data_IF_009083396179
#
_entry.id   IF_009083396179
#
_cell.length_a   1.000
_cell.length_b   1.000
_cell.length_c   1.000
_cell.angle_alpha   90.00
_cell.angle_beta   90.00
_cell.angle_gamma   90.00
#
_symmetry.space_group_name_H-M   'P 1'
#
loop_
_entity.id
_entity.type
_entity.pdbx_description
1 polymer ?
#
# COMPACT_ATOMS: atom_id res chain seq x y z
N UNK A 1 -47.79 11.42 -32.90
CA UNK A 1 -46.87 10.45 -32.67
C UNK A 1 -45.28 10.70 -33.06
N UNK A 2 -44.69 11.55 -32.74
CA UNK A 2 -43.52 11.83 -33.06
C UNK A 2 -42.20 12.12 -32.58
N UNK A 3 -42.44 12.67 -30.94
CA UNK A 3 -41.73 13.83 -30.09
C UNK A 3 -41.55 12.45 -29.46
N UNK A 4 -41.67 11.29 -28.89
CA UNK A 4 -41.32 10.54 -28.04
C UNK A 4 -40.17 9.99 -28.21
N UNK A 5 -39.52 9.68 -29.87
CA UNK A 5 -39.27 8.79 -30.11
C UNK A 5 -37.27 9.17 -29.85
N UNK A 6 -37.35 10.76 -30.30
CA UNK A 6 -36.13 11.27 -29.84
C UNK A 6 -35.43 11.57 -28.97
N UNK A 7 -36.11 11.06 -27.62
CA UNK A 7 -35.68 11.54 -26.41
C UNK A 7 -34.62 10.00 -25.65
N UNK A 8 -35.77 8.71 -26.53
CA UNK A 8 -35.21 7.39 -26.28
C UNK A 8 -33.80 7.33 -27.06
N UNK A 9 -33.36 8.00 -28.05
CA UNK A 9 -31.79 7.67 -28.42
C UNK A 9 -30.76 8.54 -28.04
N UNK A 10 -31.06 9.42 -27.58
CA UNK A 10 -30.38 10.76 -27.21
C UNK A 10 -30.14 10.18 -25.98
N UNK A 11 -30.65 9.38 -24.56
CA UNK A 11 -30.39 8.86 -23.74
C UNK A 11 -29.50 7.51 -24.03
N UNK A 12 -29.79 6.90 -25.11
CA UNK A 12 -28.89 5.79 -25.20
C UNK A 12 -27.38 6.48 -25.86
N UNK A 13 -27.42 7.14 -26.77
CA UNK A 13 -25.98 7.85 -26.80
C UNK A 13 -25.40 8.36 -25.45
N UNK A 14 -25.94 8.87 -24.66
CA UNK A 14 -25.34 9.77 -23.79
C UNK A 14 -24.67 8.54 -22.52
N UNK A 15 -25.59 7.62 -22.34
CA UNK A 15 -25.14 6.22 -21.55
C UNK A 15 -23.85 5.92 -22.21
N UNK A 16 -23.55 5.52 -23.99
CA UNK A 16 -22.34 4.78 -24.24
C UNK A 16 -21.22 5.84 -24.33
N UNK A 17 -21.23 7.35 -24.32
CA UNK A 17 -20.39 8.34 -24.26
C UNK A 17 -19.70 8.20 -23.05
N UNK A 18 -20.49 7.99 -21.56
CA UNK A 18 -20.07 8.05 -20.68
C UNK A 18 -19.26 6.85 -20.10
N UNK A 19 -19.45 5.58 -20.75
CA UNK A 19 -18.72 4.75 -20.40
C UNK A 19 -17.26 4.37 -21.25
N UNK A 20 -17.28 5.03 -22.22
CA UNK A 20 -16.40 4.91 -22.89
C UNK A 20 -15.15 6.39 -22.62
N UNK A 21 -15.85 7.64 -21.87
CA UNK A 21 -14.83 8.81 -21.30
C UNK A 21 -14.03 7.72 -19.97
N UNK A 22 -15.19 7.02 -19.37
CA UNK A 22 -14.42 6.54 -17.83
C UNK A 22 -13.62 6.32 -18.24
N UNK A 23 -13.62 5.10 -19.51
CA UNK A 23 -12.05 4.21 -19.85
C UNK A 23 -11.04 5.22 -20.27
N UNK A 24 -11.46 5.74 -21.04
CA UNK A 24 -10.53 6.74 -21.36
C UNK A 24 -9.58 7.84 -20.76
N UNK A 25 -10.32 7.90 -19.62
CA UNK A 25 -9.86 8.59 -18.30
C UNK A 25 -9.17 7.65 -17.14
N UNK A 26 -9.48 6.67 -17.52
CA UNK A 26 -8.83 5.71 -16.34
C UNK A 26 -7.74 5.26 -17.16
N UNK A 27 -7.92 4.80 -18.53
CA UNK A 27 -6.34 4.72 -19.24
C UNK A 27 -5.69 5.78 -19.34
N UNK A 28 -5.77 7.20 -19.75
CA UNK A 28 -5.01 8.44 -19.04
C UNK A 28 -4.59 8.87 -17.91
N UNK A 29 -5.54 8.24 -16.70
CA UNK A 29 -5.37 8.60 -15.42
C UNK A 29 -4.33 7.34 -15.00
N UNK A 30 -3.88 6.14 -15.62
CA UNK A 30 -2.91 4.94 -15.69
C UNK A 30 -2.09 5.06 -16.32
N UNK A 31 -1.52 6.07 -17.49
CA UNK A 31 -0.73 6.49 -18.28
C UNK A 31 0.02 7.71 -17.44
N UNK A 32 -0.57 8.44 -16.62
CA UNK A 32 -0.19 9.47 -15.70
C UNK A 32 0.63 8.80 -14.53
N UNK A 33 0.29 7.67 -14.38
CA UNK A 33 0.76 7.26 -12.74
C UNK A 33 1.83 6.17 -13.13
N UNK A 34 1.77 5.65 -14.21
CA UNK A 34 3.23 4.27 -14.65
C UNK A 34 4.22 4.78 -15.88
N UNK A 35 3.96 5.87 -16.07
CA UNK A 35 5.02 6.68 -16.94
C UNK A 35 5.03 8.32 -16.56
N UNK A 36 6.36 8.31 -16.14
CA UNK A 36 6.68 9.57 -15.55
C UNK A 36 7.45 10.17 -16.81
N UNK A 37 6.70 11.16 -17.60
CA UNK A 37 7.46 12.24 -18.17
C UNK A 37 8.58 11.50 -19.80
N UNK A 38 7.92 11.17 -20.34
CA UNK A 38 9.15 11.72 -22.11
C UNK A 38 8.11 10.99 -23.30
N UNK A 39 7.50 11.39 -24.08
CA UNK A 39 7.19 10.94 -24.95
C UNK A 39 7.96 10.45 -26.05
N UNK A 40 8.75 8.95 -25.50
CA UNK A 40 9.53 8.21 -26.77
C UNK A 40 8.74 7.24 -26.54
N UNK A 41 8.60 6.54 -27.27
CA UNK A 41 7.73 4.96 -27.58
C UNK A 41 9.17 3.54 -27.13
N UNK A 42 9.05 3.37 -25.29
CA UNK A 42 9.77 2.87 -24.86
C UNK A 42 8.47 1.14 -24.89
N UNK A 43 8.72 0.77 -25.30
CA UNK A 43 8.23 -0.87 -24.78
C UNK A 43 8.03 -0.89 -23.68
N UNK A 44 6.96 -1.71 -23.24
CA UNK A 44 6.57 -1.61 -21.77
C UNK A 44 7.11 -2.48 -21.30
N UNK A 45 7.64 -2.22 -20.29
CA UNK A 45 9.18 -2.17 -18.97
C UNK A 45 8.36 -4.12 -19.06
N UNK A 46 9.37 -4.83 -19.26
CA UNK A 46 8.61 -6.12 -19.71
C UNK A 46 9.30 -7.01 -17.70
N UNK A 47 8.17 -6.88 -17.09
CA UNK A 47 8.15 -7.45 -15.72
C UNK A 47 8.34 -9.25 -15.79
N UNK A 48 9.26 -10.06 -15.29
CA UNK A 48 9.30 -10.83 -15.28
C UNK A 48 9.54 -11.39 -13.57
N UNK A 49 8.42 -13.00 -13.38
CA UNK A 49 8.36 -13.11 -12.37
C UNK A 49 8.69 -15.05 -11.86
N UNK A 50 9.71 -14.88 -11.42
CA UNK A 50 11.04 -16.46 -11.14
C UNK A 50 9.80 -17.16 -9.85
N UNK A 51 9.30 -18.29 -10.04
CA UNK A 51 8.56 -18.78 -8.58
C UNK A 51 9.68 -20.01 -8.51
N UNK A 52 9.61 -19.70 -7.02
CA UNK A 52 10.78 -21.81 -7.00
C UNK A 52 9.66 -21.93 -5.58
N UNK A 53 8.72 -22.95 -5.42
CA UNK A 53 7.73 -23.65 -4.72
C UNK A 53 8.59 -24.22 -3.46
N UNK A 54 7.68 -24.07 -2.69
CA UNK A 54 7.84 -25.49 -0.93
C UNK A 54 9.24 -25.53 -0.61
N UNK A 55 9.99 -24.40 -0.01
CA UNK A 55 11.09 -24.71 0.38
C UNK A 55 11.10 -24.80 1.88
N UNK A 56 11.91 -25.51 2.89
CA UNK A 56 12.15 -25.50 4.23
C UNK A 56 12.95 -23.82 4.42
N UNK A 57 12.00 -23.25 5.56
CA UNK A 57 12.33 -21.73 5.75
C UNK A 57 12.48 -22.05 7.14
N UNK A 58 13.55 -20.67 7.71
CA UNK A 58 13.52 -20.76 8.51
C UNK A 58 13.06 -19.12 9.63
N UNK A 59 12.17 -18.97 8.71
CA UNK A 59 11.10 -17.70 8.79
C UNK A 59 10.40 -18.06 10.33
N UNK A 60 10.45 -17.07 11.25
CA UNK A 60 10.04 -17.40 12.76
C UNK A 60 9.20 -16.30 12.42
N UNK A 61 7.47 -16.77 13.13
CA UNK A 61 6.22 -16.21 13.64
C UNK A 61 5.95 -16.53 14.77
N UNK A 62 4.65 -16.02 15.08
CA UNK A 62 3.79 -16.81 15.97
C UNK A 62 3.48 -17.67 15.74
N UNK A 63 3.59 -18.26 14.51
CA UNK A 63 3.18 -19.77 13.96
C UNK A 63 4.07 -20.14 13.31
N UNK A 64 4.34 -22.17 13.49
CA UNK A 64 5.08 -22.67 12.50
C UNK A 64 4.64 -22.41 11.16
N UNK A 65 5.46 -22.40 9.87
CA UNK A 65 5.59 -22.82 8.92
C UNK A 65 5.41 -24.11 8.25
N UNK A 66 4.54 -24.17 7.38
CA UNK A 66 4.82 -25.30 6.70
C UNK A 66 5.48 -25.56 5.68
N UNK A 67 5.67 -24.36 4.60
CA UNK A 67 6.35 -24.06 3.56
C UNK A 67 6.56 -22.58 3.34
N UNK A 68 7.39 -22.54 2.08
CA UNK A 68 7.80 -21.19 1.79
C UNK A 68 8.20 -21.12 0.10
N UNK A 69 7.09 -20.14 -0.35
CA UNK A 69 7.25 -20.02 -1.79
C UNK A 69 8.21 -18.82 -2.19
N UNK A 70 9.32 -18.74 -2.82
CA UNK A 70 10.29 -17.72 -3.27
C UNK A 70 9.53 -16.94 -4.25
N UNK A 71 9.62 -15.36 -4.46
CA UNK A 71 9.29 -15.14 -5.77
C UNK A 71 10.06 -13.85 -6.22
N UNK A 72 10.71 -14.26 -7.21
CA UNK A 72 12.24 -13.25 -7.33
C UNK A 72 11.23 -12.15 -8.81
N UNK A 73 11.43 -11.08 -8.53
CA UNK A 73 10.56 -10.05 -9.67
C UNK A 73 11.73 -9.47 -10.14
N UNK A 74 12.25 -9.62 -11.57
CA UNK A 74 12.74 -9.08 -12.60
C UNK A 74 12.31 -7.88 -13.19
N UNK A 75 12.86 -6.64 -13.46
CA UNK A 75 12.41 -5.67 -14.58
C UNK A 75 13.67 -5.56 -15.34
N UNK A 76 13.47 -5.57 -16.79
CA UNK A 76 14.60 -5.59 -17.88
C UNK A 76 15.55 -6.51 -17.89
N UNK A 77 15.18 -7.48 -16.80
CA UNK A 77 16.25 -8.56 -16.94
C UNK A 77 17.06 -8.30 -15.40
N UNK A 78 16.80 -7.12 -14.89
CA UNK A 78 17.43 -7.10 -13.66
C UNK A 78 16.73 -6.95 -11.95
N UNK A 79 17.32 -8.02 -10.79
CA UNK A 79 16.56 -8.15 -10.40
C UNK A 79 16.19 -6.75 -9.72
N UNK A 80 14.90 -7.03 -9.18
CA UNK A 80 14.38 -5.83 -8.81
C UNK A 80 14.24 -6.03 -7.36
N UNK A 81 13.25 -7.00 -6.60
CA UNK A 81 13.01 -7.16 -5.67
C UNK A 81 12.19 -8.72 -5.74
N UNK A 82 12.17 -9.23 -4.21
CA UNK A 82 12.16 -10.43 -3.96
C UNK A 82 11.12 -10.67 -3.00
N UNK A 83 9.77 -11.61 -2.91
CA UNK A 83 9.08 -11.81 -1.60
C UNK A 83 8.76 -13.21 -1.20
N UNK A 84 8.57 -13.52 -0.32
CA UNK A 84 8.54 -14.71 0.55
C UNK A 84 6.83 -14.91 0.68
N UNK A 85 6.22 -16.16 0.35
CA UNK A 85 4.80 -16.31 0.55
C UNK A 85 5.12 -17.62 1.31
N UNK A 86 4.40 -17.68 3.01
CA UNK A 86 4.46 -18.65 4.07
C UNK A 86 3.31 -19.37 3.80
N UNK A 87 3.30 -20.21 3.74
CA UNK A 87 1.93 -21.27 4.49
C UNK A 87 2.15 -21.73 5.55
N UNK A 88 1.12 -21.21 6.13
CA UNK A 88 1.38 -21.90 7.75
C UNK A 88 -0.56 -22.40 7.97
N UNK A 89 -0.39 -22.95 9.20
CA UNK A 89 -2.41 -22.42 10.20
C UNK A 89 -1.96 -21.97 11.56
N UNK A 90 -2.83 -21.37 11.78
CA UNK A 90 -2.66 -20.76 12.42
C UNK A 90 -3.47 -21.48 14.32
N UNK A 91 -3.41 -20.71 15.17
CA UNK A 91 -4.36 -21.60 16.47
C UNK A 91 -5.46 -22.38 16.30
N UNK A 92 -5.92 -22.42 15.64
CA UNK A 92 -7.81 -22.87 15.67
C UNK A 92 -7.09 -23.83 13.89
N UNK A 93 -6.04 -24.06 13.45
CA UNK A 93 -5.58 -24.97 12.54
C UNK A 93 -6.63 -24.84 11.17
N UNK A 94 -6.49 -23.10 11.10
CA UNK A 94 -6.91 -22.86 9.70
C UNK A 94 -6.07 -22.73 9.10
N UNK A 95 -5.96 -22.57 7.22
CA UNK A 95 -4.89 -22.36 6.25
C UNK A 95 -4.92 -20.89 6.23
N UNK A 96 -3.63 -20.25 6.04
CA UNK A 96 -3.54 -18.95 6.16
C UNK A 96 -2.15 -18.96 5.38
N UNK A 97 -1.86 -17.55 4.52
CA UNK A 97 -0.88 -16.95 3.73
C UNK A 97 -0.19 -15.91 4.52
N UNK A 98 0.74 -15.43 4.03
CA UNK A 98 1.50 -14.00 4.68
C UNK A 98 2.69 -13.80 4.07
N UNK A 99 2.54 -12.45 3.01
CA UNK A 99 3.79 -12.29 2.06
C UNK A 99 4.19 -11.72 3.14
N UNK A 100 5.82 -12.24 2.79
CA UNK A 100 6.93 -11.65 3.83
C UNK A 100 8.20 -11.31 2.89
N UNK A 101 8.98 -10.60 3.57
CA UNK A 101 10.24 -10.13 2.85
C UNK A 101 11.29 -10.99 3.14
N UNK A 102 12.22 -11.78 2.34
CA UNK A 102 13.67 -12.25 2.88
C UNK A 102 14.82 -11.38 3.21
N UNK A 103 15.54 -12.23 3.89
CA UNK A 103 16.40 -11.92 4.73
C UNK A 103 17.58 -11.17 4.49
N UNK A 104 17.94 -10.16 4.23
CA UNK A 104 19.14 -9.34 3.53
C UNK A 104 20.27 -10.30 4.08
N UNK A 105 21.34 -10.80 2.11
CA UNK A 105 22.39 -11.33 2.85
C UNK A 105 23.62 -9.84 3.25
N UNK A 106 23.40 -10.68 4.66
CA UNK A 106 24.62 -9.46 4.81
C UNK A 106 26.32 -9.68 4.46
N UNK A 107 26.63 -9.43 3.33
CA UNK A 107 27.51 -9.30 2.64
C UNK A 107 28.31 -8.00 3.57
N UNK A 108 29.20 -8.64 4.22
CA UNK A 108 30.42 -7.65 5.16
C UNK A 108 30.88 -5.99 4.05
N UNK A 109 30.22 -5.19 5.13
CA UNK A 109 30.61 -3.81 4.07
C UNK A 109 29.48 -3.45 2.76
N UNK A 110 28.54 -4.34 2.86
CA UNK A 110 27.48 -4.20 2.09
C UNK A 110 26.63 -3.28 3.13
N UNK A 111 25.66 -2.44 2.17
CA UNK A 111 24.23 -1.73 2.84
C UNK A 111 23.00 -2.42 2.56
N UNK A 112 22.40 -2.62 3.86
CA UNK A 112 21.48 -3.56 3.68
C UNK A 112 20.50 -3.65 2.33
N UNK A 113 20.08 -5.03 1.73
CA UNK A 113 19.32 -4.48 0.47
C UNK A 113 17.53 -4.02 1.18
N UNK A 114 17.45 -3.04 0.00
CA UNK A 114 15.41 -2.34 0.78
C UNK A 114 14.68 -3.71 1.01
N UNK A 115 14.95 -4.80 0.82
CA UNK A 115 14.28 -6.02 1.04
C UNK A 115 14.64 -6.17 2.50
N UNK A 116 15.87 -6.64 2.55
CA UNK A 116 16.19 -7.09 3.97
C UNK A 116 15.89 -5.76 5.08
N UNK A 117 15.97 -4.76 4.89
CA UNK A 117 15.25 -3.79 5.71
C UNK A 117 13.91 -3.66 5.95
N UNK A 118 12.98 -3.68 4.69
CA UNK A 118 11.74 -3.85 5.53
C UNK A 118 11.22 -5.31 6.21
N UNK A 119 12.06 -6.26 5.87
CA UNK A 119 12.00 -7.55 6.96
C UNK A 119 12.42 -6.99 8.14
N UNK A 120 13.41 -6.52 8.32
CA UNK A 120 13.77 -6.22 9.52
C UNK A 120 12.60 -5.29 10.66
N UNK A 121 12.41 -4.02 9.85
CA UNK A 121 11.17 -3.53 10.15
C UNK A 121 9.95 -4.09 10.63
N UNK A 122 9.29 -5.20 9.91
CA UNK A 122 8.27 -6.01 10.29
C UNK A 122 8.12 -6.68 11.19
N UNK A 123 9.38 -7.07 11.68
CA UNK A 123 9.84 -7.99 12.91
C UNK A 123 10.08 -7.54 13.95
N UNK A 124 10.41 -5.22 14.28
CA UNK A 124 10.52 -4.93 15.00
C UNK A 124 8.80 -4.19 15.44
N UNK A 125 8.05 -3.80 13.91
CA UNK A 125 6.91 -3.65 14.38
C UNK A 125 5.92 -4.36 14.59
N UNK A 126 6.18 -6.12 14.68
CA UNK A 126 5.31 -7.47 14.92
C UNK A 126 5.61 -7.37 16.82
N UNK A 127 6.85 -7.06 17.22
CA UNK A 127 7.23 -6.53 18.95
C UNK A 127 6.46 -5.63 19.33
N UNK A 128 6.51 -4.52 18.49
CA UNK A 128 5.93 -3.02 19.31
C UNK A 128 4.46 -3.65 19.19
N UNK A 129 3.55 -4.28 18.02
CA UNK A 129 2.37 -4.82 18.20
C UNK A 129 2.20 -5.83 19.45
N UNK A 130 3.16 -6.30 19.53
CA UNK A 130 2.77 -7.45 20.40
C UNK A 130 2.45 -6.72 22.16
N UNK A 131 3.58 -5.52 22.03
CA UNK A 131 4.09 -5.15 23.16
C UNK A 131 2.89 -3.65 23.54
N UNK A 132 2.41 -3.14 22.62
CA UNK A 132 2.02 -1.71 22.76
C UNK A 132 0.69 -1.69 22.36
N UNK A 133 -0.54 -2.97 21.95
CA UNK A 133 -1.88 -3.02 21.79
C UNK A 133 -2.26 -4.64 22.51
N UNK A 134 -3.84 -4.05 23.34
CA UNK A 134 -4.47 -5.01 24.06
C UNK A 134 -4.43 -6.52 23.12
N UNK A 135 -4.24 -7.96 23.74
CA UNK A 135 -4.99 -8.87 23.01
C UNK A 135 -6.09 -8.72 22.13
N UNK A 136 -7.20 -8.06 22.99
CA UNK A 136 -8.24 -8.29 22.10
C UNK A 136 -8.57 -6.87 21.05
N UNK A 137 -7.30 -5.88 20.77
CA UNK A 137 -7.48 -5.01 19.84
C UNK A 137 -7.77 -5.45 18.55
N UNK A 138 -8.64 -4.82 17.50
CA UNK A 138 -8.18 -4.74 16.28
C UNK A 138 -7.17 -3.71 15.18
N UNK A 139 -6.66 -4.94 14.50
CA UNK A 139 -5.83 -4.08 13.67
C UNK A 139 -6.06 -3.85 12.39
N UNK A 140 -6.32 -2.67 12.05
CA UNK A 140 -6.64 -2.52 10.41
C UNK A 140 -5.04 -2.35 9.99
N UNK A 141 -5.45 -2.66 8.55
CA UNK A 141 -4.26 -2.62 7.37
C UNK A 141 -4.92 -3.13 6.35
N UNK A 142 -4.09 -2.87 5.32
CA UNK A 142 -3.86 -3.08 4.10
C UNK A 142 -3.76 -4.93 4.07
N UNK A 143 -4.69 -5.96 2.67
CA UNK A 143 -4.80 -6.92 3.18
C UNK A 143 -3.36 -7.60 3.51
N UNK A 144 -2.03 -7.47 2.65
CA UNK A 144 -0.60 -8.16 2.33
C UNK A 144 -0.64 -7.42 3.77
N UNK A 145 -0.09 -6.10 4.26
CA UNK A 145 0.04 -5.87 5.86
C UNK A 145 -0.36 -6.31 6.63
N UNK A 146 -1.74 -6.71 6.76
CA UNK A 146 -2.59 -8.03 7.52
C UNK A 146 -2.09 -9.29 8.27
N UNK A 147 -1.91 -9.82 6.77
CA UNK A 147 -1.31 -11.66 6.86
C UNK A 147 -0.23 -11.49 7.32
N UNK A 148 1.31 -10.22 7.08
CA UNK A 148 1.95 -9.80 8.30
C UNK A 148 1.91 -9.35 9.59
N UNK A 149 0.68 -8.98 9.82
CA UNK A 149 0.77 -8.43 11.15
C UNK A 149 0.25 -10.13 12.11
N UNK A 150 -0.91 -10.84 11.09
CA UNK A 150 -1.10 -12.38 11.99
C UNK A 150 0.00 -12.86 12.02
N UNK A 151 0.37 -13.17 11.09
CA UNK A 151 1.72 -14.24 11.20
C UNK A 151 2.80 -13.52 12.34
N UNK A 152 3.12 -12.60 11.83
CA UNK A 152 4.47 -12.21 12.98
C UNK A 152 4.38 -12.07 14.22
N UNK A 153 3.04 -11.41 14.53
CA UNK A 153 3.00 -11.14 15.81
C UNK A 153 1.42 -11.65 16.65
N UNK A 154 0.91 -12.84 16.01
CA UNK A 154 -0.41 -13.62 16.37
C UNK A 154 -1.67 -12.91 17.04
N UNK A 155 -1.57 -11.34 16.24
CA UNK A 155 -2.92 -10.05 16.60
C UNK A 155 -3.36 -10.19 15.34
N UNK A 156 -4.99 -10.92 15.84
CA UNK A 156 -6.05 -10.32 14.36
C UNK A 156 -5.97 -9.02 13.59
N UNK A 157 -5.45 -9.47 12.28
CA UNK A 157 -5.67 -8.01 11.16
C UNK A 157 -7.62 -8.11 10.75
N UNK A 158 -7.68 -7.31 10.71
CA UNK A 158 -9.51 -6.90 10.18
C UNK A 158 -9.30 -7.67 8.46
N UNK A 159 -8.51 -7.07 7.86
CA UNK A 159 -8.58 -7.62 6.50
C UNK A 159 -6.93 -8.46 6.40
N UNK A 160 -6.53 -9.84 5.77
CA UNK A 160 -5.85 -10.63 5.39
C UNK A 160 -5.68 -11.30 4.05
N UNK A 161 -6.95 -10.99 3.40
CA UNK A 161 -7.09 -11.96 2.65
C UNK A 161 -7.07 -10.86 1.36
N UNK A 162 -6.30 -10.92 0.01
CA UNK A 162 -6.89 -10.49 -1.30
C UNK A 162 -8.08 -10.91 -2.15
N UNK A 163 -8.39 -10.37 -2.57
CA UNK A 163 -9.57 -10.74 -4.03
C UNK A 163 -9.65 -10.64 -5.04
N UNK A 164 -10.37 -10.77 -6.22
CA UNK A 164 -10.01 -10.75 -7.33
C UNK A 164 -9.05 -9.36 -8.03
N UNK A 165 -9.91 -8.00 -7.65
CA UNK A 165 -9.22 -6.73 -8.32
C UNK A 165 -7.82 -6.42 -7.73
N UNK A 166 -7.23 -7.46 -6.84
CA UNK A 166 -6.08 -7.11 -6.21
C UNK A 166 -4.74 -7.94 -7.56
N UNK A 167 -5.66 -8.83 -8.67
CA UNK A 167 -4.65 -9.16 -9.78
C UNK A 167 -4.42 -8.65 -10.69
N UNK A 168 -5.05 -7.55 -10.93
CA UNK A 168 -4.83 -6.69 -11.51
C UNK A 168 -3.20 -6.50 -11.94
N UNK A 169 -2.71 -6.72 -10.85
CA UNK A 169 -1.18 -6.07 -10.91
C UNK A 169 -0.30 -7.35 -11.97
N UNK A 170 0.29 -7.00 -12.66
CA UNK A 170 1.24 -8.30 -12.89
C UNK A 170 2.15 -9.05 -12.06
N UNK A 171 2.73 -8.28 -10.84
CA UNK A 171 3.06 -8.97 -10.13
C UNK A 171 2.51 -9.98 -9.34
N UNK A 172 1.32 -9.06 -8.57
CA UNK A 172 0.38 -9.78 -8.24
C UNK A 172 -0.68 -11.14 -8.59
N UNK A 173 -0.94 -10.71 -10.59
CA UNK A 173 -1.09 -11.72 -10.99
C UNK A 173 -0.31 -13.17 -11.10
N UNK A 174 0.78 -13.06 -11.33
CA UNK A 174 1.61 -14.42 -11.45
C UNK A 174 1.76 -15.00 -10.39
N UNK A 175 0.85 -14.69 -8.61
CA UNK A 175 1.53 -15.43 -7.88
C UNK A 175 0.01 -15.66 -7.21
N UNK A 176 -1.34 -15.28 -8.11
CA UNK A 176 -2.49 -15.90 -7.38
C UNK A 176 -3.25 -16.90 -7.39
N UNK A 177 -2.33 -18.54 -8.10
CA UNK A 177 -2.78 -19.75 -7.91
C UNK A 177 -2.32 -19.62 -6.64
N UNK A 178 -1.49 -19.26 -5.74
CA UNK A 178 -1.21 -19.62 -4.47
C UNK A 178 -1.72 -19.01 -2.81
N UNK A 179 -2.20 -18.05 -3.43
CA UNK A 179 -3.01 -17.09 -2.65
C UNK A 179 -4.85 -17.77 -1.99
N UNK A 180 -4.82 -17.69 -0.90
CA UNK A 180 -6.44 -17.94 -0.02
C UNK A 180 -6.92 -16.52 -0.75
N UNK A 181 -8.12 -16.51 -1.25
CA UNK A 181 -9.03 -15.75 -2.20
C UNK A 181 -9.92 -14.82 -0.46
N UNK A 182 -10.71 -13.60 -0.65
CA UNK A 182 -11.31 -12.96 0.30
C UNK A 182 -12.89 -13.66 -0.40
N UNK A 183 -13.43 -13.91 0.37
CA UNK A 183 -15.09 -14.09 0.45
C UNK A 183 -15.64 -12.96 0.31
N UNK A 184 -16.76 -12.43 0.12
CA UNK A 184 -17.55 -11.59 -0.40
C UNK A 184 -17.76 -10.93 0.01
N UNK A 185 -17.83 -11.11 1.88
CA UNK A 185 -17.86 -10.25 2.98
C UNK A 185 -16.26 -9.72 3.31
N UNK A 186 -15.32 -10.55 3.05
CA UNK A 186 -13.81 -10.09 3.07
C UNK A 186 -13.93 -8.98 2.21
N UNK A 187 -14.18 -9.15 0.94
CA UNK A 187 -13.99 -8.19 -0.29
C UNK A 187 -14.36 -7.01 0.00
N UNK A 188 -15.89 -6.81 0.98
CA UNK A 188 -16.51 -5.77 1.49
C UNK A 188 -15.62 -4.91 2.64
N UNK A 189 -14.80 -5.77 2.99
CA UNK A 189 -13.88 -4.78 4.47
C UNK A 189 -12.96 -4.53 3.20
N UNK A 190 -12.60 -5.29 2.18
CA UNK A 190 -11.05 -4.44 1.22
C UNK A 190 -11.75 -3.04 0.51
N UNK A 191 -12.61 -3.10 0.60
CA UNK A 191 -13.62 -1.94 -0.29
C UNK A 191 -14.01 -0.60 0.72
N UNK A 192 -14.41 -1.40 1.97
CA UNK A 192 -14.59 -0.28 3.35
C UNK A 192 -13.11 -0.02 3.38
N UNK A 193 -11.69 -0.53 3.74
CA UNK A 193 -10.62 -0.03 3.90
C UNK A 193 -9.77 0.86 2.57
N UNK A 194 -10.49 0.79 1.32
CA UNK A 194 -9.61 1.41 0.19
C UNK A 194 -10.55 2.74 0.25
N UNK A 195 -12.00 2.63 0.28
CA UNK A 195 -12.99 3.96 0.69
C UNK A 195 -12.21 5.09 1.97
N UNK A 196 -11.95 4.42 2.95
CA UNK A 196 -11.31 5.26 4.14
C UNK A 196 -10.30 5.49 4.09
N UNK A 197 -9.07 4.95 3.60
CA UNK A 197 -7.79 5.56 3.13
C UNK A 197 -8.07 6.91 1.97
N UNK A 198 -8.42 6.48 1.27
CA UNK A 198 -8.52 7.52 0.33
C UNK A 198 -9.37 8.45 0.21
N UNK A 199 -10.78 8.96 0.74
CA UNK A 199 -11.80 9.89 1.71
C UNK A 199 -11.09 10.11 2.54
N UNK A 200 -11.28 11.80 2.58
CA UNK A 200 -10.84 13.04 3.63
C UNK A 200 -11.13 12.56 5.06
N UNK A 201 -9.58 12.74 6.07
CA UNK A 201 -9.36 11.78 6.97
C UNK A 201 -10.83 11.71 7.90
N UNK A 202 -10.92 12.95 8.39
CA UNK A 202 -12.32 13.79 9.49
C UNK A 202 -13.71 12.64 9.04
N UNK A 203 -14.00 12.57 7.90
CA UNK A 203 -14.84 11.97 7.41
C UNK A 203 -14.94 10.40 7.55
N UNK A 204 -13.67 10.26 7.15
CA UNK A 204 -13.09 8.64 7.29
C UNK A 204 -13.12 8.01 9.07
N UNK A 205 -12.61 9.31 9.93
CA UNK A 205 -12.84 8.79 10.96
C UNK A 205 -13.76 8.78 11.85
N UNK A 206 -14.96 9.42 11.45
CA UNK A 206 -16.58 9.19 11.50
C UNK A 206 -17.20 8.00 11.27
N UNK A 207 -16.96 7.42 9.97
CA UNK A 207 -17.46 6.12 9.56
C UNK A 207 -16.79 5.11 10.40
N UNK A 208 -15.45 5.02 10.55
CA UNK A 208 -14.56 4.06 10.99
C UNK A 208 -15.47 3.65 12.30
N UNK A 209 -15.64 4.90 13.17
CA UNK A 209 -15.85 5.03 14.14
C UNK A 209 -17.66 4.60 14.85
N UNK A 210 -18.85 4.90 13.39
CA UNK A 210 -19.99 4.21 13.80
C UNK A 210 -19.45 2.80 13.61
N UNK A 211 -18.45 2.49 12.16
CA UNK A 211 -18.59 0.94 11.97
C UNK A 211 -18.51 -0.08 12.96
N UNK A 212 -17.21 0.01 13.61
CA UNK A 212 -16.59 -0.37 14.50
C UNK A 212 -17.31 -0.09 15.93
N UNK A 213 -17.52 1.04 16.38
CA UNK A 213 -18.63 1.08 17.45
C UNK A 213 -16.92 1.22 18.56
N UNK A 214 -17.44 1.22 19.95
CA UNK A 214 -16.95 1.96 20.92
C UNK A 214 -16.48 0.18 21.82
N UNK A 215 -16.59 -1.14 21.49
CA UNK A 215 -16.61 -2.09 21.80
C UNK A 215 -15.01 -2.74 22.00
N UNK A 216 -14.41 -2.60 21.38
CA UNK A 216 -12.86 -2.71 21.24
C UNK A 216 -12.08 -1.46 20.93
N UNK A 217 -10.57 -1.73 21.41
CA UNK A 217 -9.46 -0.86 20.37
C UNK A 217 -9.34 -0.93 19.13
N UNK A 218 -9.47 -0.10 18.39
CA UNK A 218 -8.72 0.41 16.99
C UNK A 218 -7.24 0.58 16.59
N UNK A 219 -6.46 -0.03 16.08
CA UNK A 219 -5.09 0.50 15.57
C UNK A 219 -4.99 0.57 14.28
N UNK A 220 -4.85 1.24 13.45
CA UNK A 220 -4.70 1.25 12.07
C UNK A 220 -3.07 1.04 11.78
N UNK A 221 -2.32 0.52 10.86
CA UNK A 221 -1.20 0.11 10.54
C UNK A 221 -1.13 0.63 8.93
N UNK A 222 -0.11 1.64 8.43
CA UNK A 222 0.12 2.18 7.49
C UNK A 222 1.54 1.94 7.00
N UNK A 223 2.02 1.42 5.64
CA UNK A 223 3.03 1.78 5.56
C UNK A 223 3.30 2.83 4.19
N UNK A 224 4.21 3.30 4.03
CA UNK A 224 4.63 3.73 2.33
C UNK A 224 4.59 2.93 1.11
N UNK A 225 4.54 1.61 1.33
CA UNK A 225 4.60 0.87 0.34
C UNK A 225 3.01 1.18 -0.08
N UNK A 226 2.11 1.31 0.65
CA UNK A 226 0.09 1.56 0.27
C UNK A 226 0.81 2.92 -0.88
N UNK A 227 1.22 4.00 -1.35
CA UNK A 227 1.74 4.38 -1.80
C UNK A 227 1.76 4.12 -3.58
N UNK A 228 2.28 2.46 -3.54
CA UNK A 228 2.33 1.70 -4.65
C UNK A 228 0.84 0.68 -5.12
N UNK A 229 -0.25 1.27 -4.15
CA UNK A 229 -0.97 0.41 -3.88
C UNK A 229 -2.53 1.00 -4.31
N UNK A 230 -2.03 2.29 -5.12
CA UNK A 230 -3.40 3.41 -5.48
C UNK A 230 -4.26 2.72 -6.64
N UNK A 231 -4.02 2.17 -6.97
CA UNK A 231 -4.41 1.31 -8.79
C UNK A 231 -5.49 0.84 -7.94
N UNK A 232 -5.17 -0.67 -7.13
CA UNK A 232 -5.35 -1.65 -6.31
C UNK A 232 -6.75 -0.84 -5.69
N UNK A 233 -6.31 0.02 -5.06
CA UNK A 233 -7.60 0.71 -3.83
C UNK A 233 -8.71 1.40 -5.07
N UNK A 234 -8.34 2.09 -5.89
CA UNK A 234 -9.45 2.40 -6.55
C UNK A 234 -9.98 1.17 -7.55
N UNK A 235 -9.44 0.15 -7.99
CA UNK A 235 -10.56 -1.09 -8.51
C UNK A 235 -11.11 -1.59 -7.25
N UNK A 236 -10.97 -1.29 -6.17
CA UNK A 236 -11.52 -1.77 -4.97
C UNK A 236 -12.85 -0.36 -4.63
N UNK A 237 -12.56 0.44 -5.57
CA UNK A 237 -13.79 1.64 -5.27
C UNK A 237 -13.26 2.99 -4.26
N UNK A 238 -12.13 3.11 -4.21
CA UNK A 238 -11.62 3.82 -3.24
C UNK A 238 -11.24 5.09 -4.34
N UNK A 239 -11.46 6.48 -3.81
CA UNK A 239 -11.25 8.09 -4.66
C UNK A 239 -9.84 7.73 -5.08
N UNK A 240 -9.96 8.00 -6.28
CA UNK A 240 -8.22 8.07 -7.12
C UNK A 240 -7.73 8.81 -6.58
N UNK A 241 -6.50 9.11 -6.32
CA UNK A 241 -5.41 10.25 -5.41
C UNK A 241 -4.55 10.15 -6.25
N UNK A 242 -4.29 11.44 -6.27
CA UNK A 242 -2.99 11.33 -7.46
C UNK A 242 -1.54 12.11 -6.84
N UNK A 243 -0.65 11.50 -6.99
CA UNK A 243 0.60 12.14 -6.37
C UNK A 243 2.02 12.33 -8.04
N UNK A 244 2.38 13.03 -7.87
CA UNK A 244 3.86 13.35 -8.58
C UNK A 244 4.57 12.24 -7.72
N UNK A 245 5.34 11.74 -8.83
CA UNK A 245 6.74 10.59 -8.01
C UNK A 245 7.70 10.76 -8.94
N UNK A 246 9.20 10.57 -8.74
CA UNK A 246 10.23 10.39 -9.07
C UNK A 246 11.56 9.71 -8.12
N UNK A 247 12.01 8.97 -9.29
CA UNK A 247 13.44 8.44 -8.17
C UNK A 247 14.59 9.99 -8.24
N UNK A 248 15.49 9.69 -6.96
CA UNK A 248 16.18 10.87 -7.29
C UNK A 248 17.88 10.18 -6.75
N UNK A 249 18.75 10.08 -7.16
CA UNK A 249 20.06 9.63 -6.79
C UNK A 249 20.49 10.00 -5.07
N UNK A 250 20.62 9.51 -4.34
CA UNK A 250 21.33 9.35 -3.21
C UNK A 250 22.83 9.87 -3.34
N UNK A 251 23.05 11.00 -2.07
CA UNK A 251 24.90 11.44 -2.66
C UNK A 251 24.97 11.46 -1.10
N UNK A 252 26.34 11.76 -0.72
CA UNK A 252 27.19 12.12 0.02
C UNK A 252 26.41 13.61 1.76
N UNK A 253 25.71 14.63 0.01
CA UNK A 253 25.45 15.32 0.57
C UNK A 253 23.63 15.25 0.85
N UNK A 254 23.56 14.79 2.02
CA UNK A 254 21.92 14.90 2.48
C UNK A 254 21.42 16.12 2.65
N UNK A 255 22.03 17.03 3.01
CA UNK A 255 21.31 18.69 2.72
C UNK A 255 20.99 19.16 1.09
N UNK A 256 21.42 18.63 0.58
CA UNK A 256 21.67 19.03 -0.80
C UNK A 256 20.22 18.33 -1.55
N UNK A 257 20.57 17.17 -1.16
CA UNK A 257 19.71 16.27 -1.78
C UNK A 257 18.30 16.64 -1.05
N UNK A 258 17.75 17.00 0.22
CA UNK A 258 16.73 17.29 0.85
C UNK A 258 16.52 18.66 -0.25
N UNK A 259 17.60 19.18 -0.37
CA UNK A 259 16.89 21.07 -0.94
C UNK A 259 16.06 20.51 -1.98
N UNK A 260 16.91 20.16 -2.79
CA UNK A 260 16.49 19.57 -4.24
C UNK A 260 15.50 19.41 -4.41
N UNK A 261 14.93 18.12 -3.43
CA UNK A 261 13.82 17.39 -3.07
C UNK A 261 12.55 18.38 -3.02
N UNK A 262 12.94 19.01 -1.94
CA UNK A 262 12.02 20.23 -1.81
C UNK A 262 11.87 20.88 -2.60
N UNK A 263 12.46 21.91 -3.41
CA UNK A 263 12.45 22.86 -4.43
C UNK A 263 11.29 22.08 -5.56
N UNK A 264 11.82 20.92 -6.01
CA UNK A 264 11.48 19.77 -6.63
C UNK A 264 9.37 19.97 -6.40
N UNK A 265 9.45 19.33 -4.99
CA UNK A 265 8.14 19.39 -4.82
C UNK A 265 6.99 20.50 -4.40
N UNK A 266 7.66 21.56 -4.73
CA UNK A 266 7.40 22.69 -4.71
C UNK A 266 6.84 23.35 -5.96
N UNK A 267 7.82 22.96 -6.65
CA UNK A 267 7.21 22.81 -8.45
C UNK A 267 6.26 22.15 -8.29
N UNK A 268 6.14 20.69 -8.50
CA UNK A 268 4.95 19.81 -8.93
C UNK A 268 4.03 19.56 -8.05
N UNK A 269 4.32 20.24 -6.51
CA UNK A 269 3.05 19.62 -5.82
C UNK A 269 2.64 20.97 -4.87
N UNK A 270 2.91 22.00 -4.80
CA UNK A 270 3.00 23.21 -3.25
C UNK A 270 3.58 22.55 -2.10
N UNK A 271 4.62 21.75 -2.09
CA UNK A 271 5.47 22.19 -1.08
C UNK A 271 4.89 20.23 -0.06
N UNK A 272 3.87 19.66 0.20
CA UNK A 272 3.67 18.36 0.64
C UNK A 272 4.33 17.03 -0.09
N UNK A 273 5.34 16.54 0.44
CA UNK A 273 6.13 15.34 0.37
C UNK A 273 6.55 14.70 1.10
N UNK A 274 6.89 13.15 0.67
CA UNK A 274 7.01 12.15 1.41
C UNK A 274 8.70 11.73 0.38
N UNK A 275 9.45 11.50 1.06
CA UNK A 275 10.90 10.65 1.13
C UNK A 275 10.67 9.51 1.12
N UNK A 276 11.31 8.50 0.87
CA UNK A 276 12.16 6.95 1.37
C UNK A 276 13.17 7.32 0.41
N UNK A 277 13.96 6.66 1.43
CA UNK A 277 15.34 5.92 0.70
C UNK A 277 15.80 4.77 0.66
N UNK A 278 15.75 4.61 -0.52
CA UNK A 278 16.10 2.77 -0.84
C UNK A 278 17.28 2.63 -1.17
N UNK A 279 18.63 1.90 -0.61
CA UNK A 279 19.77 2.27 -1.05
C UNK A 279 20.80 3.35 -1.68
N UNK A 280 21.20 3.50 -2.79
CA UNK A 280 21.69 4.70 -3.21
C UNK A 280 20.41 5.47 -4.20
N UNK A 281 18.89 5.63 -3.51
CA UNK A 281 17.67 6.46 -4.36
C UNK A 281 17.10 6.79 -3.41
N UNK A 282 16.04 7.94 -3.60
CA UNK A 282 15.22 8.47 -2.86
C UNK A 282 14.12 8.24 -4.10
N UNK A 283 13.17 7.48 -3.11
CA UNK A 283 11.74 7.89 -4.11
C UNK A 283 10.78 8.79 -3.20
N UNK A 284 10.62 9.71 -4.25
CA UNK A 284 10.10 10.89 -3.51
C UNK A 284 8.34 11.05 -4.03
N UNK A 285 7.65 11.25 -3.22
CA UNK A 285 5.90 11.58 -3.97
C UNK A 285 5.64 12.90 -3.21
N UNK A 286 4.88 14.00 -3.87
CA UNK A 286 4.50 14.62 -4.08
C UNK A 286 2.93 15.18 -4.16
N UNK A 287 2.18 15.43 -3.36
CA UNK A 287 0.84 15.20 -3.30
C UNK A 287 0.64 16.75 -4.19
N UNK A 288 -0.42 17.09 -5.87
CA UNK A 288 -0.19 17.69 -6.65
C UNK A 288 -0.86 19.12 -5.99
N UNK A 289 -0.52 20.52 -6.59
CA UNK A 289 -0.30 21.65 -6.08
C UNK A 289 -1.72 22.06 -5.75
N UNK A 290 -1.99 22.84 -4.84
CA UNK A 290 -3.30 22.76 -4.21
C UNK A 290 -4.31 22.19 -3.58
N UNK A 291 -3.78 20.75 -3.63
CA UNK A 291 -4.74 19.63 -4.11
C UNK A 291 -5.83 19.48 -2.31
N UNK A 292 -6.89 19.73 -2.06
CA UNK A 292 -7.51 19.43 -1.14
C UNK A 292 -7.38 17.94 -0.78
N UNK A 293 -8.09 17.53 -2.02
CA UNK A 293 -8.41 15.93 -1.82
C UNK A 293 -7.50 15.13 -1.38
N UNK A 294 -6.12 15.03 -1.88
CA UNK A 294 -4.95 14.32 -1.98
C UNK A 294 -4.40 14.59 -0.14
N UNK A 295 -4.38 16.03 0.13
CA UNK A 295 -3.80 16.76 1.69
C UNK A 295 -5.00 16.30 2.74
N UNK A 296 -6.37 16.38 2.44
CA UNK A 296 -6.90 15.37 3.48
C UNK A 296 -7.32 13.84 3.57
N UNK A 297 -6.76 13.22 2.64
CA UNK A 297 -7.16 12.38 2.99
C UNK A 297 -6.67 11.32 3.81
N UNK A 298 -7.06 10.55 4.37
CA UNK A 298 -6.33 9.46 5.60
C UNK A 298 -5.27 8.77 5.37
N UNK A 299 -4.73 8.30 4.01
CA UNK A 299 -3.57 8.37 3.99
C UNK A 299 -2.74 8.72 3.68
N UNK A 300 -2.73 9.86 3.50
CA UNK A 300 -1.91 10.86 3.16
C UNK A 300 -1.28 11.73 4.22
N UNK A 301 -2.61 11.79 5.84
CA UNK A 301 -2.79 12.55 6.56
C UNK A 301 -1.92 11.10 7.93
N UNK A 302 -1.82 10.23 7.26
CA UNK A 302 -1.36 9.01 8.22
C UNK A 302 0.34 8.41 7.49
N UNK A 303 0.61 9.07 6.48
CA UNK A 303 1.61 8.61 5.86
C UNK A 303 2.92 9.90 6.67
N UNK A 304 4.10 9.62 6.02
CA UNK A 304 5.18 10.82 6.60
C UNK A 304 5.23 11.62 5.35
N UNK A 305 4.10 12.36 4.97
CA UNK A 305 4.35 13.73 4.26
C UNK A 305 4.46 15.01 5.49
N UNK A 306 5.28 15.90 5.10
CA UNK A 306 6.09 16.99 5.67
C UNK A 306 5.06 17.62 6.23
N UNK A 307 3.87 17.84 5.74
CA UNK A 307 3.02 18.72 6.39
C UNK A 307 1.76 17.61 7.53
N UNK A 308 2.03 16.45 7.33
CA UNK A 308 0.93 15.09 8.10
C UNK A 308 1.67 15.14 9.35
N UNK A 309 3.54 15.71 9.60
CA UNK A 309 4.22 15.37 10.49
C UNK A 309 3.86 16.65 11.29
N UNK A 310 3.05 17.56 10.94
CA UNK A 310 3.03 18.53 12.14
C UNK A 310 1.86 18.62 13.15
N UNK A 311 0.95 17.87 12.44
CA UNK A 311 -0.85 17.79 13.42
C UNK A 311 -1.17 15.95 12.45
N UNK A 312 -1.23 15.15 13.64
CA UNK A 312 -2.56 14.48 13.21
C UNK A 312 -3.56 14.31 13.50
N UNK A 313 -4.55 14.02 12.45
CA UNK A 313 -6.30 13.97 12.72
C UNK A 313 -6.55 13.90 13.84
N UNK A 314 -7.70 14.83 14.34
CA UNK A 314 -8.39 14.59 15.55
C UNK A 314 -8.75 13.34 16.14
N UNK A 315 -8.43 12.71 17.79
CA UNK A 315 -8.27 11.13 18.17
C UNK A 315 -7.53 10.37 17.26
N UNK A 316 -6.39 10.74 16.78
CA UNK A 316 -5.73 9.55 16.05
C UNK A 316 -4.34 9.61 17.07
N UNK A 317 -3.56 9.20 17.54
CA UNK A 317 -2.33 8.65 18.38
C UNK A 317 -1.47 7.83 17.68
N UNK A 318 -0.26 8.43 17.43
CA UNK A 318 0.93 7.75 16.97
C UNK A 318 0.88 6.97 18.28
N UNK A 319 1.10 5.41 17.91
CA UNK A 319 1.68 4.58 19.02
C UNK A 319 3.03 4.10 18.77
N UNK A 320 3.52 3.84 17.95
CA UNK A 320 5.15 3.37 17.22
C UNK A 320 5.48 3.87 15.52
N UNK A 321 6.64 4.08 15.25
CA UNK A 321 6.93 4.45 13.91
C UNK A 321 8.62 4.01 14.07
N UNK A 322 8.72 3.28 12.77
CA UNK A 322 9.78 2.44 12.19
C UNK A 322 10.91 3.93 11.88
N UNK A 323 12.33 3.59 12.23
CA UNK A 323 13.24 4.46 12.01
C UNK A 323 13.71 4.60 10.98
N UNK A 324 12.88 3.78 10.09
CA UNK A 324 13.53 4.03 8.24
C UNK A 324 12.45 5.24 7.93
N UNK A 325 12.45 6.03 8.65
CA UNK A 325 12.01 7.48 7.93
C UNK A 325 10.25 7.89 7.88
N UNK A 326 9.98 6.60 8.83
CA UNK A 326 8.73 6.42 8.85
C UNK A 326 7.77 5.57 8.13
N UNK A 327 8.84 4.59 7.71
CA UNK A 327 8.15 3.59 6.63
C UNK A 327 6.87 2.90 6.83
N UNK A 328 7.17 2.59 8.58
CA UNK A 328 6.27 1.83 8.65
C UNK A 328 5.30 2.51 9.92
N UNK A 329 4.14 3.39 10.22
CA UNK A 329 3.54 3.42 11.26
C UNK A 329 2.14 3.08 11.69
N UNK A 330 2.52 3.03 13.27
CA UNK A 330 0.80 2.25 13.98
C UNK A 330 0.15 3.39 14.99
N UNK A 331 -0.90 3.56 14.44
CA UNK A 331 -2.10 4.77 15.00
C UNK A 331 -2.93 3.90 15.75
N UNK A 332 -3.03 4.12 17.19
CA UNK A 332 -4.35 3.97 17.85
C UNK A 332 -5.28 5.48 17.24
N UNK A 333 -6.71 4.99 16.80
CA UNK A 333 -8.09 5.27 17.05
C UNK A 333 -8.66 5.41 18.55
N UNK A 334 -9.03 6.85 18.86
CA UNK A 334 -9.85 6.78 19.68
C UNK A 334 -11.57 6.96 19.00
N UNK A 335 -11.81 6.09 18.80
CA UNK A 335 -13.22 5.63 18.97
C UNK A 335 -14.20 6.05 19.73
#
# INVERSE_FOLDING_TARGET
>A
MAWTLKKSVLLLCCGTLLFTGSALLYQQVRAAFFDGGESRQLNPTQLSVKHIQGQTSDLQGAFPVDSVDNYSVQRDGKDAFSLLLAHYKDSQNQQRRAVLFPKGKQEMGALPSPTGLRQTIWLEAAKSISQNTPKGALLLSWWDDGQKIHFLSGREAWVSKPAEETFISPVWKSMKANFLLASDSERGQLANMAHWLTMGSDKALVEMRKFFGTSRPIYLLVTNDLLMRLGEMVDYGGTPLAFSSKTVPAHDNLHGDIAQIKQWAYEEGGGNYLVQKEGLHYHVWATPKASVTENKSLLVRLLPFVDSLKKLPEHVKLVYQSHWGGYLSIYKIDL
#
